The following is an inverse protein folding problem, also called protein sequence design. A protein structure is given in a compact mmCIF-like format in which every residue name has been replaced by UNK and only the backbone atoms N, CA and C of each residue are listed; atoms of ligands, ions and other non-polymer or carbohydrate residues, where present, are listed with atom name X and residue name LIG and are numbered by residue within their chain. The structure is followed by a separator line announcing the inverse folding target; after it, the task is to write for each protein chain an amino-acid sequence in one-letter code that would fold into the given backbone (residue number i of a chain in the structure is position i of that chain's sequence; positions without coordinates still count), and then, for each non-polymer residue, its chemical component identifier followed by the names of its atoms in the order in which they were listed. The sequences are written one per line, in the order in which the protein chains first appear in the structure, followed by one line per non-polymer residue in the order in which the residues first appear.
data_IF_180230193097
#
_entry.id   IF_180230193097
#
_cell.length_a   1.000
_cell.length_b   1.000
_cell.length_c   1.000
_cell.angle_alpha   90.00
_cell.angle_beta   90.00
_cell.angle_gamma   90.00
#
_symmetry.space_group_name_H-M   'P 1'
#
loop_
_entity.id
_entity.type
_entity.pdbx_description
1 polymer ?
#
# COMPACT_ATOMS: atom_id res chain seq x y z
N UNK A 1 -13.60 -24.86 6.86
CA UNK A 1 -12.43 -24.11 6.44
C UNK A 1 -12.22 -23.31 7.53
N UNK A 2 -11.49 -23.17 8.83
CA UNK A 2 -11.57 -22.01 9.46
C UNK A 2 -10.04 -21.38 9.99
N UNK A 3 -10.21 -20.31 9.06
CA UNK A 3 -8.72 -19.53 9.11
C UNK A 3 -8.46 -18.44 9.89
N UNK A 4 -7.44 -18.57 10.24
CA UNK A 4 -6.90 -17.59 11.45
C UNK A 4 -6.79 -16.11 10.65
N UNK A 5 -6.70 -15.22 10.90
CA UNK A 5 -6.20 -13.88 10.03
C UNK A 5 -5.85 -13.27 11.36
N UNK A 6 -4.35 -12.77 10.57
CA UNK A 6 -3.32 -12.15 11.86
C UNK A 6 -2.63 -10.47 11.12
N UNK A 7 -3.21 -9.93 11.67
CA UNK A 7 -2.81 -8.37 11.39
C UNK A 7 -2.69 -7.83 12.50
N UNK A 8 -1.67 -6.38 12.27
CA UNK A 8 -1.66 -5.30 13.00
C UNK A 8 -2.79 -4.08 13.31
N UNK A 9 -3.49 -3.85 11.94
CA UNK A 9 -4.47 -3.02 12.09
C UNK A 9 -5.51 -3.78 11.59
N UNK A 10 -6.72 -3.18 12.02
CA UNK A 10 -7.79 -3.50 12.08
C UNK A 10 -8.90 -2.31 12.51
N UNK A 11 -9.94 -2.13 11.77
CA UNK A 11 -10.83 -0.60 11.48
C UNK A 11 -11.46 -0.77 12.88
N UNK A 12 -11.35 0.44 13.44
CA UNK A 12 -10.99 1.85 13.25
C UNK A 12 -9.81 2.65 12.87
N UNK A 13 -8.99 1.80 13.02
CA UNK A 13 -7.54 2.22 13.44
C UNK A 13 -6.49 1.17 12.16
N UNK A 14 -6.95 1.48 11.18
CA UNK A 14 -6.13 1.56 9.77
C UNK A 14 -5.27 2.66 9.50
N UNK A 15 -3.98 2.57 9.46
CA UNK A 15 -3.46 3.54 9.13
C UNK A 15 -2.20 3.35 7.50
N UNK A 16 -2.76 2.23 6.98
CA UNK A 16 -1.37 1.72 6.09
C UNK A 16 -2.03 1.39 4.70
N UNK A 17 -1.21 0.77 3.41
CA UNK A 17 -2.19 -0.35 2.67
C UNK A 17 -2.42 -1.88 2.95
N UNK A 18 -1.26 -2.14 3.86
CA UNK A 18 -1.64 -3.44 4.64
C UNK A 18 -2.86 -3.90 5.36
N UNK A 19 -3.45 -2.78 5.99
CA UNK A 19 -4.76 -2.84 6.69
C UNK A 19 -5.83 -2.34 5.80
N UNK A 20 -5.47 -1.80 5.28
CA UNK A 20 -7.05 -1.23 4.08
C UNK A 20 -6.76 -2.63 3.00
N UNK A 21 -6.13 -3.60 3.08
CA UNK A 21 -5.82 -4.68 2.19
C UNK A 21 -6.23 -5.78 3.19
N UNK A 22 -6.09 -5.99 3.85
CA UNK A 22 -6.37 -6.82 5.24
C UNK A 22 -8.44 -7.03 5.48
N UNK A 23 -8.50 -5.15 5.74
CA UNK A 23 -10.29 -4.95 5.87
C UNK A 23 -11.20 -5.55 4.35
N UNK A 24 -10.26 -5.37 3.25
CA UNK A 24 -11.32 -5.58 1.98
C UNK A 24 -10.73 -7.10 1.83
N UNK A 25 -10.07 -7.45 1.72
CA UNK A 25 -9.97 -9.38 1.54
C UNK A 25 -10.86 -9.89 2.86
N UNK A 26 -10.75 -9.55 3.51
CA UNK A 26 -11.75 -10.11 5.06
C UNK A 26 -13.48 -9.80 4.45
N UNK A 27 -13.50 -8.79 4.14
CA UNK A 27 -15.43 -8.43 3.59
C UNK A 27 -15.04 -9.25 2.14
N UNK A 28 -14.42 -9.21 1.41
CA UNK A 28 -14.41 -10.67 -0.19
C UNK A 28 -14.43 -11.67 0.23
N UNK A 29 -13.91 -12.21 1.22
CA UNK A 29 -13.57 -13.77 1.50
C UNK A 29 -14.83 -14.22 2.35
N UNK A 30 -15.69 -13.42 3.04
CA UNK A 30 -16.76 -13.46 4.02
C UNK A 30 -17.93 -13.43 2.73
N UNK A 31 -17.88 -12.77 1.17
CA UNK A 31 -19.09 -12.87 0.76
C UNK A 31 -18.68 -13.35 -0.11
N UNK A 32 -17.64 -14.57 -0.20
CA UNK A 32 -17.93 -15.72 -1.15
C UNK A 32 -19.10 -16.54 -0.98
N UNK A 33 -19.91 -17.81 -1.70
CA UNK A 33 -20.53 -18.22 -1.55
C UNK A 33 -20.79 -19.64 -0.78
N UNK A 34 -19.36 -20.12 -0.72
CA UNK A 34 -18.37 -20.90 -0.01
C UNK A 34 -17.14 -20.59 0.69
N UNK A 35 -17.24 -19.46 1.05
CA UNK A 35 -16.07 -18.50 1.30
C UNK A 35 -15.44 -19.39 3.07
N UNK A 36 -14.47 -18.90 3.39
CA UNK A 36 -13.73 -19.67 4.40
C UNK A 36 -14.38 -18.94 5.93
N UNK A 37 -14.34 -19.80 7.46
CA UNK A 37 -15.31 -19.24 8.48
C UNK A 37 -13.38 -18.15 8.72
N UNK A 38 -13.75 -17.38 9.18
CA UNK A 38 -12.57 -16.08 9.35
C UNK A 38 -12.72 -15.82 10.78
N UNK A 39 -11.56 -16.41 11.71
CA UNK A 39 -11.40 -15.61 12.17
C UNK A 39 -10.08 -14.54 12.50
N UNK A 40 -10.37 -13.79 12.98
CA UNK A 40 -9.74 -12.26 12.73
C UNK A 40 -9.63 -11.76 13.93
N UNK A 41 -7.58 -12.24 14.13
CA UNK A 41 -7.23 -11.17 15.76
C UNK A 41 -5.93 -9.97 14.87
N UNK A 42 -6.20 -8.98 15.70
CA UNK A 42 -5.53 -7.82 15.57
C UNK A 42 -4.67 -7.24 17.09
N UNK A 43 -3.91 -6.64 16.40
CA UNK A 43 -2.83 -5.97 18.17
C UNK A 43 -3.88 -4.62 18.50
N UNK A 44 -3.76 -4.61 19.48
CA UNK A 44 -4.37 -3.31 20.69
C UNK A 44 -6.11 -3.89 20.86
N UNK A 45 -6.85 -3.36 21.41
CA UNK A 45 -8.18 -3.48 21.86
C UNK A 45 -8.79 -4.28 21.24
N UNK A 46 -9.99 -5.32 21.48
CA UNK A 46 -11.18 -5.51 20.44
C UNK A 46 -11.96 -4.55 19.88
N UNK A 47 -11.50 -5.16 18.53
CA UNK A 47 -12.32 -4.00 17.77
C UNK A 47 -13.55 -4.83 16.92
N UNK A 48 -14.79 -4.00 16.74
CA UNK A 48 -15.78 -4.78 16.11
C UNK A 48 -15.72 -6.23 15.94
N UNK A 49 -15.36 -6.81 15.04
CA UNK A 49 -15.80 -8.27 14.74
C UNK A 49 -13.95 -9.09 14.90
N UNK A 50 -13.33 -7.94 15.11
CA UNK A 50 -11.55 -9.15 15.63
C UNK A 50 -11.62 -9.25 17.01
N UNK A 51 -10.66 -10.18 17.65
CA UNK A 51 -10.24 -10.19 18.59
C UNK A 51 -8.47 -9.23 19.09
N UNK A 52 -8.80 -8.65 19.69
CA UNK A 52 -7.84 -7.84 20.09
C UNK A 52 -6.54 -8.32 21.14
N UNK A 53 -5.40 -8.28 20.46
CA UNK A 53 -4.76 -8.46 21.53
C UNK A 53 -3.91 -7.15 22.20
N UNK A 54 -3.70 -6.79 23.31
CA UNK A 54 -3.02 -5.61 23.71
C UNK A 54 -1.56 -5.95 23.90
N UNK A 55 -0.96 -5.16 24.21
CA UNK A 55 0.61 -5.59 24.30
C UNK A 55 0.72 -5.91 25.33
N UNK A 56 1.41 -6.57 25.93
CA UNK A 56 1.82 -7.05 26.87
C UNK A 56 2.29 -6.62 28.51
N UNK A 57 1.61 -6.44 29.46
CA UNK A 57 1.84 -5.93 30.59
C UNK A 57 3.71 -5.09 31.16
N UNK A 58 4.35 -6.61 30.83
CA UNK A 58 5.33 -6.22 31.16
C UNK A 58 6.46 -5.63 30.28
N UNK A 59 6.02 -5.69 28.99
CA UNK A 59 6.41 -5.00 27.06
C UNK A 59 5.84 -3.79 27.09
N UNK A 60 5.39 -3.04 27.94
CA UNK A 60 4.42 -1.92 27.20
C UNK A 60 5.21 -0.57 27.18
N UNK A 61 6.53 -0.63 28.42
CA UNK A 61 7.68 0.59 27.71
C UNK A 61 9.06 -0.40 27.19
N UNK A 62 8.98 -1.18 26.18
CA UNK A 62 9.95 -2.29 25.95
C UNK A 62 10.08 -1.62 24.30
N UNK A 63 11.02 -1.86 23.50
CA UNK A 63 11.12 -1.48 22.04
C UNK A 63 9.83 -2.24 21.23
N UNK A 64 9.34 -1.40 20.52
CA UNK A 64 8.35 -1.73 19.60
C UNK A 64 8.48 -3.47 18.77
N UNK A 65 9.31 -3.83 18.87
CA UNK A 65 9.61 -5.22 18.12
C UNK A 65 9.78 -6.30 18.90
N UNK A 66 9.84 -5.76 20.43
CA UNK A 66 9.14 -6.55 21.55
C UNK A 66 8.09 -6.85 21.75
N UNK A 67 7.71 -5.75 22.00
CA UNK A 67 5.83 -5.76 21.84
C UNK A 67 5.24 -6.51 20.77
N UNK A 68 5.44 -6.26 19.74
CA UNK A 68 4.85 -7.11 18.51
C UNK A 68 5.27 -8.57 18.72
N UNK A 69 6.61 -8.94 18.96
CA UNK A 69 6.79 -10.26 19.73
C UNK A 69 5.89 -10.82 21.09
N UNK A 70 5.81 -10.09 21.48
CA UNK A 70 4.74 -10.09 22.91
C UNK A 70 3.31 -10.80 22.89
N UNK A 71 3.07 -9.51 21.69
CA UNK A 71 1.39 -9.98 21.35
C UNK A 71 1.50 -11.20 20.14
N UNK A 72 2.16 -11.20 19.57
CA UNK A 72 2.54 -12.83 18.88
C UNK A 72 2.17 -14.03 19.57
N UNK A 73 2.99 -14.03 20.53
CA UNK A 73 2.87 -14.82 21.30
C UNK A 73 1.56 -15.21 22.20
N UNK A 74 0.91 -14.52 22.28
CA UNK A 74 -0.79 -14.32 22.48
C UNK A 74 -1.56 -14.99 21.73
N UNK A 75 -1.20 -13.96 20.59
CA UNK A 75 -2.32 -14.47 19.11
C UNK A 75 -1.89 -15.87 18.53
N UNK A 76 -0.82 -16.57 18.91
CA UNK A 76 0.05 -17.69 18.26
C UNK A 76 -1.29 -18.78 19.45
N UNK A 77 -0.66 -18.40 20.42
CA UNK A 77 -1.78 -19.22 21.87
C UNK A 77 -3.58 -19.35 21.49
N UNK A 78 -3.88 -18.48 20.93
CA UNK A 78 -5.35 -18.49 20.44
C UNK A 78 -5.52 -18.89 19.20
N UNK A 79 -4.95 -19.29 18.12
CA UNK A 79 -4.68 -19.65 16.86
C UNK A 79 -5.04 -21.24 17.28
N UNK A 80 -5.17 -21.85 18.12
CA UNK A 80 -5.19 -23.36 18.55
C UNK A 80 -6.22 -24.01 18.04
N UNK A 81 -6.54 -24.70 16.87
CA UNK A 81 -7.59 -25.23 16.09
C UNK A 81 -8.27 -24.60 14.90
N UNK A 82 -7.62 -23.51 14.81
CA UNK A 82 -7.59 -22.94 12.74
C UNK A 82 -7.06 -23.75 12.27
N UNK A 83 -8.15 -24.38 10.76
CA UNK A 83 -6.94 -25.12 9.56
C UNK A 83 -6.16 -24.30 9.14
N UNK A 84 -5.65 -23.30 8.97
CA UNK A 84 -4.92 -22.36 8.03
C UNK A 84 -4.91 -21.14 9.12
N UNK A 85 -3.33 -20.50 9.12
CA UNK A 85 -3.18 -19.00 9.69
C UNK A 85 -2.80 -18.08 8.59
N UNK A 86 -3.23 -17.04 8.50
CA UNK A 86 -2.49 -15.99 7.46
C UNK A 86 -2.41 -14.69 7.81
N UNK A 87 -1.17 -14.24 7.56
CA UNK A 87 -0.44 -13.17 8.47
C UNK A 87 0.01 -12.22 7.40
N UNK A 88 -0.04 -10.83 7.70
CA UNK A 88 0.20 -9.96 7.00
C UNK A 88 1.21 -9.33 7.66
N UNK A 89 2.13 -8.52 7.12
CA UNK A 89 3.22 -7.96 7.99
C UNK A 89 4.64 -8.46 8.74
N UNK A 90 5.44 -7.99 8.52
CA UNK A 90 6.48 -8.71 9.62
C UNK A 90 5.74 -8.55 11.48
N UNK A 91 4.72 -8.01 11.46
CA UNK A 91 4.55 -7.54 13.28
C UNK A 91 3.75 -9.09 13.34
N UNK A 92 2.92 -9.73 12.30
CA UNK A 92 1.67 -10.71 12.57
C UNK A 92 2.72 -12.17 11.87
N UNK A 93 3.47 -11.62 11.35
CA UNK A 93 4.45 -13.59 10.72
C UNK A 93 4.70 -14.22 12.29
N UNK A 94 5.44 -13.59 12.98
CA UNK A 94 5.60 -14.16 14.12
C UNK A 94 4.39 -15.13 15.29
N UNK A 95 3.37 -14.13 14.94
CA UNK A 95 2.33 -15.26 15.55
C UNK A 95 1.94 -16.35 14.70
N UNK A 96 1.89 -16.03 13.18
CA UNK A 96 1.83 -17.40 12.28
C UNK A 96 3.03 -18.22 12.61
N UNK A 97 4.07 -17.94 12.49
CA UNK A 97 5.35 -19.00 12.74
C UNK A 97 4.98 -19.54 13.89
N UNK A 98 4.61 -18.85 14.93
CA UNK A 98 4.77 -19.70 16.40
C UNK A 98 3.34 -20.62 16.33
N UNK A 99 2.16 -20.31 15.59
CA UNK A 99 1.20 -20.94 15.73
C UNK A 99 1.29 -22.48 14.88
N UNK A 100 1.96 -22.22 13.59
CA UNK A 100 2.82 -23.75 12.94
C UNK A 100 3.43 -24.25 13.62
N UNK A 101 4.29 -23.66 14.60
CA UNK A 101 5.44 -24.48 14.79
C UNK A 101 4.73 -25.61 16.44
N UNK A 102 4.07 -25.10 17.09
CA UNK A 102 3.24 -25.02 18.43
C UNK A 102 1.70 -26.23 17.78
N UNK A 103 1.31 -25.95 16.90
CA UNK A 103 0.07 -26.36 16.69
C UNK A 103 -0.01 -27.23 15.16
N UNK A 104 1.07 -27.07 14.78
CA UNK A 104 1.35 -27.52 13.38
C UNK A 104 0.22 -27.33 12.37
N UNK A 105 -0.20 -25.95 12.67
CA UNK A 105 -1.06 -25.27 11.45
C UNK A 105 -0.31 -24.79 10.31
N UNK A 106 -0.84 -24.98 8.96
CA UNK A 106 -0.22 -24.46 8.22
C UNK A 106 0.05 -22.67 8.26
N UNK A 107 1.13 -22.42 7.35
CA UNK A 107 0.89 -20.69 7.75
C UNK A 107 1.12 -19.80 5.72
N UNK A 108 0.19 -19.59 6.05
CA UNK A 108 0.49 -18.31 4.66
C UNK A 108 0.80 -17.36 5.08
N UNK A 109 1.57 -16.61 4.22
CA UNK A 109 1.96 -14.61 4.25
C UNK A 109 1.63 -14.08 3.33
N UNK A 110 1.09 -13.05 3.48
CA UNK A 110 0.96 -12.07 2.61
C UNK A 110 2.33 -10.77 2.20
N UNK A 111 2.78 -11.08 1.49
CA UNK A 111 4.18 -10.04 1.40
C UNK A 111 3.51 -8.51 1.20
N UNK A 112 3.27 -7.79 2.39
CA UNK A 112 3.07 -6.19 1.55
C UNK A 112 4.04 -5.21 1.55
N UNK A 113 5.10 -5.47 2.02
CA UNK A 113 6.78 -5.22 1.85
C UNK A 113 7.69 -6.35 2.45
N UNK A 114 9.07 -5.61 2.29
CA UNK A 114 9.99 -6.51 2.91
C UNK A 114 11.06 -5.72 3.67
N UNK A 115 11.57 -5.86 4.89
CA UNK A 115 12.36 -5.03 5.35
C UNK A 115 14.07 -4.76 5.12
N UNK A 116 14.38 -5.93 4.36
CA UNK A 116 15.70 -5.91 3.90
C UNK A 116 15.77 -4.56 2.70
N UNK A 117 13.95 -4.51 2.11
CA UNK A 117 14.13 -3.52 0.85
C UNK A 117 14.12 -1.99 1.25
N UNK A 118 13.94 -2.15 2.83
CA UNK A 118 13.56 -0.69 3.47
C UNK A 118 14.52 -0.29 4.26
N UNK A 119 15.82 -0.27 3.87
CA UNK A 119 16.85 -0.40 5.16
C UNK A 119 16.83 1.11 6.09
N UNK A 120 16.48 2.72 5.42
CA UNK A 120 16.07 3.34 6.99
C UNK A 120 14.65 3.06 7.53
N UNK A 121 14.00 1.78 7.37
CA UNK A 121 13.75 1.56 8.73
C UNK A 121 14.45 1.27 9.91
N UNK A 122 15.84 1.04 9.83
CA UNK A 122 16.74 0.57 10.98
C UNK A 122 16.76 2.28 11.49
N UNK A 123 16.96 3.36 10.90
CA UNK A 123 16.78 4.87 11.90
C UNK A 123 15.59 5.34 13.01
N UNK A 124 14.23 3.80 12.68
CA UNK A 124 12.96 4.11 13.86
C UNK A 124 12.63 3.44 14.60
N UNK A 125 13.27 1.82 14.07
CA UNK A 125 13.23 1.01 15.35
C UNK A 125 14.85 0.73 15.83
N UNK A 126 15.30 1.17 15.49
CA UNK A 126 16.94 0.87 16.11
C UNK A 126 17.23 -0.38 16.13
N UNK A 127 17.41 -1.15 17.29
CA UNK A 127 17.95 -2.49 17.62
C UNK A 127 16.86 -3.49 17.23
N UNK A 128 15.40 -2.37 17.45
CA UNK A 128 13.98 -3.42 17.20
C UNK A 128 14.47 -3.83 14.85
N UNK A 129 15.15 -3.21 14.63
CA UNK A 129 15.21 -3.54 13.41
C UNK A 129 15.62 -4.75 13.08
N UNK A 130 16.82 -5.01 14.00
CA UNK A 130 17.33 -6.67 13.69
C UNK A 130 16.21 -7.83 13.81
N UNK A 131 15.09 -7.67 14.64
CA UNK A 131 14.42 -8.74 15.01
C UNK A 131 13.43 -8.64 14.59
N UNK A 132 12.95 -7.83 13.54
CA UNK A 132 11.91 -7.34 12.88
C UNK A 132 12.53 -8.06 11.69
N UNK A 133 13.71 -7.94 10.69
CA UNK A 133 14.24 -8.74 9.90
C UNK A 133 14.39 -9.78 10.06
N UNK A 134 14.95 -10.28 11.37
CA UNK A 134 14.85 -12.05 11.61
C UNK A 134 13.55 -12.84 11.61
N UNK A 135 12.55 -12.25 12.21
CA UNK A 135 10.85 -12.75 12.26
C UNK A 135 10.77 -12.88 10.59
N UNK A 136 10.84 -11.86 10.23
CA UNK A 136 10.38 -11.78 9.06
C UNK A 136 11.13 -13.04 7.84
N UNK A 137 12.68 -13.06 7.80
CA UNK A 137 13.35 -13.69 7.20
C UNK A 137 12.57 -15.50 7.44
N UNK A 138 12.86 -15.42 8.44
CA UNK A 138 12.36 -16.57 9.65
C UNK A 138 11.19 -17.45 8.99
N UNK A 139 10.09 -16.53 9.12
CA UNK A 139 8.98 -16.87 8.49
C UNK A 139 8.57 -17.04 7.73
N UNK A 140 9.05 -16.75 6.51
CA UNK A 140 8.90 -16.66 5.06
C UNK A 140 9.59 -17.65 4.67
N UNK A 141 10.74 -18.23 4.85
CA UNK A 141 11.48 -19.28 5.19
C UNK A 141 10.39 -20.54 5.66
N UNK A 142 9.99 -20.64 6.56
CA UNK A 142 8.86 -21.45 7.28
C UNK A 142 7.68 -21.33 6.97
N UNK A 143 7.35 -20.67 6.08
CA UNK A 143 5.68 -20.40 5.86
C UNK A 143 5.35 -21.63 4.34
N UNK A 144 4.22 -21.89 4.81
CA UNK A 144 3.89 -22.98 3.51
C UNK A 144 3.90 -22.47 2.26
N UNK A 145 3.13 -21.11 2.13
CA UNK A 145 3.22 -20.49 1.12
C UNK A 145 3.00 -18.94 1.36
N UNK A 146 3.70 -18.07 0.42
CA UNK A 146 3.52 -16.81 0.29
C UNK A 146 3.04 -15.88 -0.63
N UNK A 147 2.17 -15.38 -0.31
CA UNK A 147 1.16 -14.39 -1.55
C UNK A 147 2.14 -13.25 -1.77
N UNK A 148 2.59 -12.77 -2.90
CA UNK A 148 2.89 -11.74 -3.34
C UNK A 148 2.39 -10.69 -4.01
N UNK A 149 2.24 -9.46 -3.86
CA UNK A 149 1.27 -8.78 -4.23
C UNK A 149 1.31 -7.85 -5.12
N UNK A 150 2.25 -8.45 -6.29
CA UNK A 150 2.63 -7.86 -7.37
C UNK A 150 3.83 -9.36 -8.12
N UNK A 151 3.80 -9.32 -9.31
CA UNK A 151 5.22 -10.08 -10.05
C UNK A 151 6.72 -9.59 -9.65
N UNK A 152 6.58 -8.02 -9.39
CA UNK A 152 7.85 -7.08 -8.60
C UNK A 152 7.77 -7.56 -7.41
N UNK A 153 6.82 -8.01 -6.58
CA UNK A 153 7.38 -8.03 -5.18
C UNK A 153 7.45 -9.32 -4.99
N UNK A 154 6.79 -10.49 -5.96
CA UNK A 154 7.84 -12.21 -6.31
C UNK A 154 9.22 -12.06 -6.52
N UNK A 155 9.07 -11.30 -7.43
CA UNK A 155 11.04 -11.13 -7.49
C UNK A 155 11.49 -10.41 -6.73
N UNK A 156 11.23 -9.82 -5.66
CA UNK A 156 11.75 -8.89 -4.86
C UNK A 156 12.08 -9.96 -3.54
N UNK A 157 10.39 -10.84 -3.52
CA UNK A 157 11.16 -11.50 -2.38
C UNK A 157 12.04 -12.77 -2.67
N UNK A 158 11.97 -13.25 -3.68
CA UNK A 158 12.79 -14.60 -4.14
C UNK A 158 14.31 -13.74 -4.34
N UNK A 159 14.64 -12.51 -4.81
CA UNK A 159 15.87 -12.49 -4.39
C UNK A 159 16.61 -12.00 -2.90
N UNK A 160 15.40 -11.56 -2.25
CA UNK A 160 15.50 -11.15 -0.64
C UNK A 160 16.20 -12.58 0.00
N UNK A 161 15.40 -13.74 -0.12
CA UNK A 161 15.39 -14.72 0.06
C UNK A 161 15.72 -16.62 -0.34
N UNK A 162 16.74 -16.25 -1.10
CA UNK A 162 16.76 -17.26 -2.45
C UNK A 162 17.07 -18.44 -1.88
N UNK A 163 16.45 -18.98 -0.52
CA UNK A 163 16.56 -19.96 -0.30
C UNK A 163 15.26 -20.55 -0.13
N UNK A 164 14.09 -19.45 -0.33
CA UNK A 164 12.70 -20.06 -0.56
C UNK A 164 12.80 -20.98 -1.58
N UNK A 165 11.86 -21.47 -1.85
CA UNK A 165 11.17 -22.21 -2.84
C UNK A 165 9.97 -21.27 -3.62
N UNK A 166 10.46 -21.27 -4.81
CA UNK A 166 9.71 -20.56 -5.90
C UNK A 166 8.63 -20.64 -6.21
N UNK A 167 7.90 -21.99 -6.13
CA UNK A 167 7.09 -22.72 -5.95
C UNK A 167 5.90 -22.67 -5.24
N UNK A 168 6.29 -22.12 -3.59
CA UNK A 168 5.75 -21.69 -2.69
C UNK A 168 5.42 -20.26 -2.86
N UNK A 169 5.89 -18.97 -3.66
CA UNK A 169 5.59 -17.86 -3.88
C UNK A 169 4.80 -17.52 -5.10
N UNK A 170 3.43 -17.25 -4.85
CA UNK A 170 1.88 -16.44 -5.56
C UNK A 170 1.78 -15.52 -5.44
N UNK A 171 1.57 -15.38 -6.62
CA UNK A 171 0.73 -13.78 -7.27
C UNK A 171 -0.12 -13.49 -6.97
N UNK A 172 -0.89 -12.63 -5.97
CA UNK A 172 -2.25 -12.34 -5.79
C UNK A 172 -2.38 -11.19 -5.92
N UNK A 173 -2.56 -10.31 -6.69
CA UNK A 173 -2.84 -9.04 -6.37
C UNK A 173 -3.68 -8.24 -5.42
N UNK A 174 -3.35 -6.71 -4.06
CA UNK A 174 -4.35 -6.01 -4.20
C UNK A 174 -5.52 -6.02 -4.93
N UNK A 175 -6.66 -6.08 -4.98
CA UNK A 175 -7.90 -5.17 -5.00
C UNK A 175 -8.16 -3.52 -5.00
N UNK A 176 -8.94 -2.92 -5.45
CA UNK A 176 -9.77 -1.79 -5.26
C UNK A 176 -11.28 -2.16 -5.10
N UNK A 177 -12.13 -1.15 -4.34
CA UNK A 177 -13.62 -1.10 -4.76
C UNK A 177 -13.65 -0.10 -5.43
N UNK A 178 -14.72 -0.52 -6.90
CA UNK A 178 -14.91 0.58 -8.07
C UNK A 178 -15.90 1.03 -7.70
N UNK A 179 -16.49 0.51 -6.31
CA UNK A 179 -17.78 1.72 -6.25
C UNK A 179 -17.85 2.52 -5.18
N UNK A 180 -16.83 2.34 -4.35
CA UNK A 180 -16.05 3.13 -3.40
C UNK A 180 -15.06 3.82 -3.95
N UNK A 181 -14.30 3.43 -5.21
CA UNK A 181 -13.68 4.41 -5.74
C UNK A 181 -14.14 4.61 -7.46
N UNK A 182 -14.89 5.75 -7.45
CA UNK A 182 -15.61 5.71 -8.98
C UNK A 182 -15.32 7.39 -9.37
N UNK A 183 -15.61 7.67 -10.44
CA UNK A 183 -15.59 9.32 -11.20
C UNK A 183 -16.72 9.91 -10.18
N UNK A 184 -16.72 10.80 -9.54
CA UNK A 184 -17.46 11.83 -8.69
C UNK A 184 -16.94 13.24 -9.11
N UNK A 185 -17.56 14.24 -9.57
CA UNK A 185 -17.69 15.26 -9.87
C UNK A 185 -18.05 16.04 -8.98
N UNK A 186 -17.33 17.18 -8.20
CA UNK A 186 -18.01 17.71 -6.94
C UNK A 186 -17.03 18.84 -7.07
N UNK A 187 -17.15 20.15 -7.56
CA UNK A 187 -16.55 21.22 -7.78
C UNK A 187 -16.45 21.90 -6.50
N UNK A 188 -17.25 22.32 -5.93
CA UNK A 188 -17.40 22.57 -4.50
C UNK A 188 -17.14 21.74 -3.68
N UNK A 189 -16.53 20.39 -3.40
CA UNK A 189 -15.68 20.18 -2.47
C UNK A 189 -14.01 20.26 -2.97
N UNK A 190 -13.76 20.22 -3.76
CA UNK A 190 -12.77 20.56 -4.23
C UNK A 190 -12.39 22.09 -3.68
N UNK A 191 -13.41 22.88 -4.29
CA UNK A 191 -12.72 24.07 -4.15
C UNK A 191 -12.82 24.20 -2.66
N UNK A 192 -13.47 23.80 -1.61
CA UNK A 192 -13.63 23.75 0.18
C UNK A 192 -12.14 23.22 0.52
N UNK A 193 -11.45 22.54 -0.36
CA UNK A 193 -10.48 22.04 0.26
C UNK A 193 -8.80 22.93 -0.29
N UNK A 194 -9.39 23.90 -1.01
CA UNK A 194 -8.70 25.00 -1.49
C UNK A 194 -7.80 25.26 -2.88
N UNK A 195 -8.46 24.19 -3.43
CA UNK A 195 -8.05 23.54 -4.77
C UNK A 195 -8.99 24.48 -5.68
N UNK A 196 -8.44 24.96 -6.85
CA UNK A 196 -9.09 25.48 -7.72
C UNK A 196 -9.53 24.62 -9.46
N UNK A 197 -10.82 24.25 -8.91
CA UNK A 197 -11.52 23.36 -9.89
C UNK A 197 -11.56 23.32 -11.15
N UNK A 198 -11.49 24.77 -11.29
CA UNK A 198 -11.00 25.50 -13.09
C UNK A 198 -9.74 25.19 -13.72
N UNK A 199 -8.64 25.34 -12.54
CA UNK A 199 -7.24 24.99 -12.99
C UNK A 199 -6.74 23.39 -13.16
N UNK A 200 -6.25 23.29 -14.48
CA UNK A 200 -5.66 21.88 -14.15
C UNK A 200 -4.51 21.24 -13.48
N UNK A 201 -4.61 20.15 -12.42
CA UNK A 201 -3.54 20.45 -11.43
C UNK A 201 -3.32 18.73 -11.60
N UNK A 202 -1.85 18.36 -11.05
CA UNK A 202 -1.57 17.28 -10.79
C UNK A 202 -1.54 17.04 -9.01
N UNK A 203 -1.65 15.87 -8.90
CA UNK A 203 -2.64 15.18 -7.00
C UNK A 203 -1.80 14.15 -6.80
N UNK A 204 -0.99 14.67 -5.99
CA UNK A 204 -0.39 13.61 -4.84
C UNK A 204 -1.20 12.95 -3.71
N UNK A 205 -1.43 11.35 -3.58
CA UNK A 205 -1.81 11.26 -2.45
C UNK A 205 -0.87 10.29 -1.30
N UNK A 206 -0.41 10.63 -0.36
CA UNK A 206 0.62 9.67 0.52
C UNK A 206 1.11 9.98 1.48
N UNK A 207 1.94 9.00 2.52
CA UNK A 207 2.18 9.51 3.66
C UNK A 207 3.59 10.17 3.15
N UNK A 208 4.03 11.24 3.64
CA UNK A 208 5.44 11.76 4.28
C UNK A 208 6.56 10.05 4.59
N UNK A 209 7.33 9.95 3.19
CA UNK A 209 8.58 8.61 3.86
C UNK A 209 9.06 9.00 2.50
N UNK A 210 10.37 8.31 2.64
CA UNK A 210 11.38 8.32 1.97
C UNK A 210 10.84 7.11 0.55
N UNK A 211 9.71 6.18 0.81
CA UNK A 211 9.32 5.49 -0.04
C UNK A 211 8.53 5.79 -1.02
N UNK A 212 7.81 7.35 -0.61
CA UNK A 212 6.35 7.90 -1.36
C UNK A 212 7.59 8.63 -2.28
N UNK A 213 8.84 8.89 -2.27
CA UNK A 213 9.62 9.79 -3.61
C UNK A 213 8.85 11.44 -3.53
N UNK A 214 8.16 12.20 -2.49
CA UNK A 214 7.91 13.08 -2.36
C UNK A 214 8.86 14.64 -2.56
N UNK A 215 9.95 14.27 -2.40
CA UNK A 215 10.99 14.91 -3.01
C UNK A 215 11.32 15.10 -4.11
N UNK A 216 11.18 14.12 -4.81
CA UNK A 216 11.33 13.87 -6.68
C UNK A 216 10.31 14.62 -6.98
N UNK A 217 9.19 14.65 -6.85
CA UNK A 217 7.77 15.24 -7.19
C UNK A 217 7.92 16.92 -7.10
N UNK A 218 8.46 17.32 -6.24
CA UNK A 218 8.87 18.95 -5.54
C UNK A 218 9.75 19.18 -6.43
N UNK A 219 10.71 19.23 -6.38
CA UNK A 219 11.68 19.28 -7.83
C UNK A 219 10.79 19.06 -8.79
N UNK A 220 10.65 18.24 -9.68
CA UNK A 220 9.52 18.09 -10.61
C UNK A 220 8.70 19.43 -10.63
N UNK A 221 8.66 19.59 -9.59
CA UNK A 221 7.17 20.59 -9.63
C UNK A 221 7.93 22.08 -10.47
N UNK A 222 8.71 22.18 -9.85
CA UNK A 222 9.45 23.61 -10.11
C UNK A 222 9.42 23.89 -11.56
N UNK A 223 9.28 22.51 -12.40
CA UNK A 223 9.62 22.39 -13.85
C UNK A 223 8.43 22.62 -14.94
N UNK A 224 6.99 22.65 -13.84
CA UNK A 224 5.79 22.83 -14.27
C UNK A 224 5.54 23.86 -14.68
N UNK A 225 4.85 24.02 -15.86
CA UNK A 225 3.88 25.22 -16.19
C UNK A 225 3.48 26.26 -14.89
N UNK A 226 3.15 27.42 -15.28
CA UNK A 226 2.73 28.30 -14.02
C UNK A 226 1.29 28.38 -13.84
N UNK A 227 0.81 28.07 -15.14
CA UNK A 227 -1.09 27.64 -14.91
C UNK A 227 -1.40 26.74 -14.43
N UNK A 228 -0.22 25.40 -14.34
CA UNK A 228 -0.77 24.56 -13.36
C UNK A 228 -0.50 24.14 -12.24
N UNK A 229 -1.73 23.27 -11.74
CA UNK A 229 -1.45 23.30 -9.70
C UNK A 229 -0.48 22.51 -9.70
N UNK A 230 -0.34 22.04 -8.10
CA UNK A 230 0.31 21.23 -7.47
C UNK A 230 -0.36 20.88 -6.65
N UNK A 231 -1.15 19.55 -6.37
CA UNK A 231 -1.97 19.07 -4.94
C UNK A 231 -1.33 18.26 -3.95
N UNK A 232 -1.19 18.54 -2.70
CA UNK A 232 -0.68 17.30 -2.41
C UNK A 232 -1.46 17.03 -1.05
N UNK A 233 -1.88 16.12 -0.78
CA UNK A 233 -2.57 15.33 0.08
C UNK A 233 -1.75 14.65 0.99
N UNK A 234 -0.66 14.75 1.45
CA UNK A 234 0.74 14.42 2.11
C UNK A 234 0.53 15.08 3.86
N UNK A 235 -0.25 13.82 4.39
CA UNK A 235 -0.03 13.48 6.20
C UNK A 235 1.58 12.68 6.60
N UNK A 236 1.14 12.61 7.79
CA UNK A 236 1.84 11.45 8.63
C UNK A 236 3.09 10.70 8.33
N UNK A 237 3.91 11.40 8.49
CA UNK A 237 5.70 11.70 8.21
C UNK A 237 6.25 10.37 9.04
N UNK A 238 7.02 9.97 8.62
CA UNK A 238 7.86 8.40 9.40
C UNK A 238 8.74 9.24 10.33
N UNK A 239 9.09 10.50 10.02
CA UNK A 239 10.04 11.53 11.24
C UNK A 239 9.42 12.96 10.88
N UNK A 240 9.43 13.78 12.04
CA UNK A 240 9.85 15.16 12.27
C UNK A 240 10.78 15.94 11.60
N UNK A 241 11.91 15.41 11.03
CA UNK A 241 12.51 15.55 10.07
C UNK A 241 12.42 15.36 8.88
N UNK A 242 11.61 14.64 7.89
CA UNK A 242 11.06 14.43 7.22
C UNK A 242 10.10 15.49 6.89
N UNK A 243 9.15 15.23 7.77
CA UNK A 243 7.87 16.73 7.65
C UNK A 243 8.22 17.81 7.37
N UNK A 244 9.52 18.37 8.04
CA UNK A 244 9.76 19.78 8.37
C UNK A 244 10.58 20.23 6.74
N UNK A 245 11.22 18.90 5.94
CA UNK A 245 12.01 18.94 4.77
C UNK A 245 10.90 19.45 3.98
N UNK A 246 9.95 18.32 4.10
CA UNK A 246 8.95 18.76 2.99
C UNK A 246 8.03 20.39 3.11
N UNK A 247 8.06 20.52 4.36
CA UNK A 247 7.16 21.82 4.72
C UNK A 247 8.12 23.15 4.14
N UNK A 248 8.85 23.01 4.15
CA UNK A 248 10.39 23.68 3.78
C UNK A 248 10.43 23.96 2.19
N UNK A 249 10.29 22.91 1.60
CA UNK A 249 10.67 22.63 0.25
C UNK A 249 8.80 23.53 -0.56
N UNK A 250 7.47 22.89 0.10
CA UNK A 250 6.65 23.18 -0.13
C UNK A 250 6.54 24.58 0.18
N UNK A 251 6.51 25.52 1.14
CA UNK A 251 6.91 26.74 0.87
C UNK A 251 7.55 27.67 -0.15
N UNK A 252 8.68 26.42 -0.17
CA UNK A 252 9.53 27.49 -1.37
C UNK A 252 9.18 27.63 -2.47
N UNK A 253 8.52 26.07 -2.63
CA UNK A 253 7.35 25.65 -3.96
C UNK A 253 6.69 27.45 -4.12
N UNK A 254 5.56 27.39 -2.92
CA UNK A 254 4.68 28.45 -2.99
C UNK A 254 4.90 29.73 -2.88
N UNK A 255 6.42 30.13 -2.81
CA UNK A 255 6.64 31.30 -2.82
C UNK A 255 7.24 32.00 -4.34
N UNK A 256 7.62 30.83 -5.24
CA UNK A 256 7.45 31.03 -6.63
C UNK A 256 6.20 30.80 -7.71
N UNK A 257 5.63 30.36 -7.34
CA UNK A 257 4.78 29.74 -8.09
C UNK A 257 3.23 29.41 -7.07
N UNK A 258 1.72 29.74 -7.99
CA UNK A 258 0.68 29.67 -7.25
C UNK A 258 0.30 28.38 -7.43
N UNK A 259 -0.81 27.78 -6.95
CA UNK A 259 -1.80 26.44 -7.63
C UNK A 259 -1.35 25.71 -6.19
N UNK A 260 -0.12 25.87 -5.62
CA UNK A 260 -0.01 25.20 -4.54
C UNK A 260 -0.12 24.59 -3.51
N UNK A 261 -0.64 23.48 -3.44
CA UNK A 261 -1.79 23.09 -1.84
C UNK A 261 -1.01 22.33 -1.24
N UNK A 262 -1.01 22.18 0.04
CA UNK A 262 -0.89 20.96 1.23
C UNK A 262 -1.98 21.02 2.07
N UNK A 263 -2.53 19.59 2.25
CA UNK A 263 -3.47 19.30 2.81
C UNK A 263 -2.86 18.61 3.78
N UNK A 264 -2.45 18.55 4.79
CA UNK A 264 -2.00 17.48 5.63
C UNK A 264 -2.61 16.56 6.62
N UNK A 265 -4.04 16.99 6.30
CA UNK A 265 -5.42 15.93 6.67
C UNK A 265 -5.54 14.93 6.18
N UNK A 266 -5.55 13.85 6.72
CA UNK A 266 -5.95 12.76 6.08
C UNK A 266 -7.41 12.53 5.81
N UNK A 267 -7.61 12.63 4.46
CA UNK A 267 -9.25 12.94 4.12
C UNK A 267 -9.96 12.40 4.27
N UNK A 268 -11.42 12.19 4.48
CA UNK A 268 -12.64 10.70 4.53
C UNK A 268 -12.85 11.39 2.76
N UNK A 269 -12.82 9.84 2.53
CA UNK A 269 -13.36 9.39 1.17
C UNK A 269 -14.19 10.38 0.06
N UNK A 270 -14.99 11.05 1.03
CA UNK A 270 -16.04 12.03 0.11
C UNK A 270 -15.62 13.19 -0.14
N UNK A 271 -14.29 13.22 0.14
CA UNK A 271 -13.15 14.53 -0.16
C UNK A 271 -12.37 13.76 -1.29
N UNK A 272 -11.50 12.90 -0.59
CA UNK A 272 -10.59 12.48 -0.98
C UNK A 272 -10.65 11.84 -3.00
N UNK A 273 -12.23 11.56 -2.97
CA UNK A 273 -12.68 10.57 -4.52
C UNK A 273 -13.08 11.68 -5.36
N UNK A 274 -13.90 13.10 -4.96
CA UNK A 274 -13.89 13.77 -5.64
C UNK A 274 -12.15 14.65 -6.51
N UNK A 275 -11.73 14.68 -5.18
CA UNK A 275 -10.15 15.32 -5.71
C UNK A 275 -9.67 14.84 -6.56
N UNK A 276 -9.44 13.19 -6.20
CA UNK A 276 -9.06 12.40 -7.43
C UNK A 276 -9.50 12.81 -8.73
N UNK A 277 -11.21 12.51 -9.01
CA UNK A 277 -11.53 12.74 -9.93
C UNK A 277 -11.20 13.80 -10.54
N UNK A 278 -11.14 15.28 -10.15
CA UNK A 278 -11.18 16.26 -10.47
C UNK A 278 -9.32 16.46 -10.68
N UNK A 279 -8.69 16.11 -10.66
CA UNK A 279 -7.07 15.71 -10.61
C UNK A 279 -7.24 15.26 -12.01
N UNK A 280 -6.14 16.41 -13.00
CA UNK A 280 -5.74 15.87 -14.62
C UNK A 280 -5.05 15.04 -14.33
N UNK A 281 -3.80 14.65 -13.54
CA UNK A 281 -3.13 13.38 -13.28
C UNK A 281 -2.72 12.99 -12.11
N UNK A 282 -2.57 12.26 -11.56
CA UNK A 282 -2.49 11.68 -10.95
C UNK A 282 -0.97 10.91 -10.96
N UNK A 283 -0.13 11.59 -9.66
CA UNK A 283 1.36 11.11 -9.49
C UNK A 283 1.71 10.09 -8.16
N UNK A 284 2.62 9.25 -8.82
CA UNK A 284 3.01 8.43 -7.67
C UNK A 284 4.53 8.21 -8.38
N UNK A 285 5.42 8.64 -7.38
CA UNK A 285 6.58 8.72 -7.84
C UNK A 285 7.35 8.03 -6.37
N UNK A 286 6.84 7.38 -6.24
CA UNK A 286 7.33 5.98 -5.49
C UNK A 286 8.85 5.16 -5.60
N UNK A 287 9.96 5.38 -4.70
CA UNK A 287 11.09 4.65 -4.65
C UNK A 287 11.17 3.07 -4.48
N UNK A 288 10.01 2.83 -4.28
CA UNK A 288 9.85 1.60 -3.79
C UNK A 288 8.30 1.20 -3.35
N UNK A 289 7.86 0.36 -4.23
CA UNK A 289 6.53 0.42 -3.94
C UNK A 289 6.08 -1.12 -4.60
N UNK A 290 5.29 -1.89 -3.40
CA UNK A 290 5.12 -3.30 -4.20
C UNK A 290 3.72 -3.86 -5.12
N UNK A 291 2.90 -2.47 -5.21
CA UNK A 291 2.07 -2.56 -5.98
C UNK A 291 1.66 -1.14 -6.88
N UNK A 292 1.46 -0.76 -5.49
CA UNK A 292 0.58 0.73 -5.65
C UNK A 292 -0.81 0.84 -6.04
N UNK A 293 -1.39 0.49 -4.46
CA UNK A 293 -3.32 1.00 -4.58
C UNK A 293 -3.69 2.06 -4.60
N UNK A 294 -3.03 2.82 -4.25
CA UNK A 294 -3.21 4.88 -4.71
C UNK A 294 -3.60 4.52 -6.20
N UNK A 295 -2.68 3.78 -7.42
CA UNK A 295 -2.80 3.84 -8.91
C UNK A 295 -3.76 3.33 -9.12
N UNK A 296 -4.36 2.21 -8.25
CA UNK A 296 -5.79 1.64 -8.59
C UNK A 296 -7.18 2.21 -8.36
N UNK A 297 -6.61 3.39 -7.08
CA UNK A 297 -7.84 4.18 -6.68
C UNK A 297 -7.82 5.28 -7.23
N UNK A 298 -7.00 5.91 -7.72
CA UNK A 298 -7.06 7.05 -9.08
C UNK A 298 -7.12 6.46 -10.32
N UNK A 299 -7.08 5.36 -11.00
CA UNK A 299 -7.61 4.44 -12.08
C UNK A 299 -8.97 4.70 -11.87
N UNK A 300 -9.37 3.85 -10.66
CA UNK A 300 -10.73 3.54 -10.49
C UNK A 300 -11.54 5.10 -10.77
N UNK A 301 -10.59 5.61 -9.99
CA UNK A 301 -11.79 7.50 -10.08
C UNK A 301 -11.53 8.18 -12.06
N UNK A 302 -11.09 7.21 -12.34
CA UNK A 302 -11.08 7.59 -14.37
C UNK A 302 -9.73 8.50 -14.05
N UNK A 303 -8.95 9.00 -13.46
CA UNK A 303 -7.49 9.72 -13.33
C UNK A 303 -6.25 8.99 -14.08
N UNK A 304 -6.23 9.50 -15.26
CA UNK A 304 -4.72 9.05 -15.21
C UNK A 304 -4.12 9.51 -14.80
N UNK A 305 -2.55 8.31 -14.92
CA UNK A 305 -1.67 7.90 -13.86
C UNK A 305 0.01 8.20 -14.22
N UNK A 306 0.41 9.55 -13.24
CA UNK A 306 2.19 9.08 -14.11
C UNK A 306 2.83 8.72 -12.97
N UNK A 307 3.75 7.86 -13.26
CA UNK A 307 3.85 6.50 -11.87
C UNK A 307 5.85 6.46 -11.91
N UNK A 308 6.61 6.43 -11.59
CA UNK A 308 7.58 5.51 -11.31
C UNK A 308 7.84 4.17 -11.96
N UNK A 309 8.78 3.80 -12.44
CA UNK A 309 8.69 2.34 -13.15
C UNK A 309 9.33 1.44 -12.12
N UNK A 310 9.01 0.89 -10.75
CA UNK A 310 9.38 0.24 -9.52
C UNK A 310 8.57 -0.81 -9.28
N UNK A 311 8.80 -1.77 -8.88
CA UNK A 311 8.23 -2.65 -8.17
C UNK A 311 7.37 -2.95 -9.25
N UNK A 312 5.69 -2.86 -8.59
CA UNK A 312 4.43 -3.42 -9.08
C UNK A 312 3.75 -2.21 -9.85
N UNK A 313 3.92 -1.43 -9.80
CA UNK A 313 3.44 0.14 -10.42
C UNK A 313 3.44 -0.42 -11.87
N UNK A 314 4.33 -1.04 -12.62
CA UNK A 314 4.34 -1.26 -14.16
C UNK A 314 3.21 -2.56 -14.34
N UNK A 315 2.53 -2.82 -13.11
CA UNK A 315 1.78 -4.30 -13.40
C UNK A 315 0.10 -3.25 -12.84
N UNK A 316 0.28 -2.35 -12.42
CA UNK A 316 -1.39 -1.39 -12.58
C UNK A 316 -1.36 -0.44 -13.58
N UNK A 317 -0.07 0.13 -13.65
CA UNK A 317 0.06 1.47 -15.15
C UNK A 317 0.46 0.46 -16.48
N UNK A 318 -0.29 0.85 -16.82
CA UNK A 318 0.18 0.11 -18.16
C UNK A 318 0.59 1.32 -19.29
N UNK A 319 1.73 1.25 -19.92
CA UNK A 319 2.59 2.58 -20.26
C UNK A 319 2.24 3.15 -21.53
N UNK A 320 2.12 4.49 -21.47
CA UNK A 320 1.12 4.79 -23.04
C UNK A 320 -0.22 4.54 -23.03
N UNK A 321 -0.81 3.83 -22.41
CA UNK A 321 -2.33 3.07 -22.50
C UNK A 321 -3.36 3.61 -20.97
N UNK A 322 -2.57 3.97 -20.23
CA UNK A 322 -2.98 3.90 -19.21
C UNK A 322 -2.77 5.09 -18.20
N UNK A 323 -1.33 5.67 -18.29
CA UNK A 323 -0.82 6.53 -17.75
C UNK A 323 0.69 6.25 -18.34
N UNK A 324 1.56 7.32 -17.60
CA UNK A 324 2.68 7.43 -18.57
C UNK A 324 3.78 6.62 -16.99
N UNK A 325 5.10 5.93 -17.22
CA UNK A 325 6.11 5.51 -16.38
C UNK A 325 7.40 6.04 -16.61
N UNK A 326 7.77 6.51 -15.49
CA UNK A 326 9.04 7.41 -15.32
C UNK A 326 10.26 6.11 -14.74
N UNK A 327 11.19 6.10 -15.76
CA UNK A 327 12.17 4.95 -15.15
C UNK A 327 12.92 5.65 -13.51
N UNK A 328 13.11 4.82 -12.28
CA UNK A 328 13.57 5.03 -11.79
C UNK A 328 15.24 4.95 -11.10
N UNK A 329 15.98 5.82 -11.25
CA UNK A 329 17.73 5.35 -10.98
C UNK A 329 18.10 6.16 -9.37
N UNK A 330 18.17 5.69 -8.61
CA UNK A 330 18.47 5.88 -7.41
C UNK A 330 20.10 6.98 -7.72
N UNK A 331 21.11 6.65 -8.75
CA UNK A 331 22.58 7.20 -9.20
C UNK A 331 21.90 8.64 -9.60
N UNK A 332 20.29 8.64 -10.22
CA UNK A 332 20.28 10.12 -11.30
C UNK A 332 18.92 10.54 -10.70
N UNK A 333 18.76 11.17 -9.58
CA UNK A 333 17.31 11.85 -9.05
C UNK A 333 16.95 12.89 -9.65
N UNK A 334 17.92 13.48 -10.24
CA UNK A 334 17.41 14.70 -11.18
C UNK A 334 17.08 14.35 -12.40
N UNK A 335 17.67 13.41 -13.11
CA UNK A 335 16.88 12.76 -14.34
C UNK A 335 15.55 12.33 -13.91
N UNK A 336 15.47 11.68 -13.04
CA UNK A 336 13.82 11.29 -12.40
C UNK A 336 13.08 12.22 -12.30
N UNK A 337 13.44 13.77 -11.55
CA UNK A 337 12.79 14.62 -11.38
C UNK A 337 12.20 15.28 -12.91
N UNK A 338 13.26 15.57 -13.27
CA UNK A 338 13.10 16.09 -14.59
C UNK A 338 11.58 14.77 -15.92
N UNK A 339 12.33 13.51 -15.66
CA UNK A 339 11.09 13.13 -16.47
C UNK A 339 9.59 12.76 -15.82
N UNK A 340 9.39 12.83 -14.30
CA UNK A 340 8.20 13.29 -14.05
C UNK A 340 7.89 14.03 -14.45
N UNK A 341 8.64 15.70 -14.20
CA UNK A 341 8.47 16.85 -15.03
C UNK A 341 7.58 16.79 -16.10
N UNK A 342 8.06 16.03 -17.09
CA UNK A 342 7.93 15.86 -18.43
C UNK A 342 6.67 14.83 -18.91
N UNK A 343 6.41 13.88 -18.18
CA UNK A 343 5.60 13.32 -18.47
C UNK A 343 3.75 14.12 -17.79
N UNK A 344 4.51 14.57 -16.43
CA UNK A 344 2.97 15.48 -15.95
C UNK A 344 3.05 16.89 -17.25
N UNK A 345 3.78 17.00 -17.90
CA UNK A 345 3.70 18.52 -18.49
C UNK A 345 2.79 17.75 -19.41
N UNK A 346 3.42 16.48 -20.57
CA UNK A 346 2.73 16.00 -21.60
C UNK A 346 1.19 15.90 -21.49
N UNK A 347 0.53 15.37 -19.87
CA UNK A 347 -0.93 15.15 -19.92
C UNK A 347 -1.47 16.49 -19.34
N UNK A 348 -0.71 17.30 -18.68
CA UNK A 348 -0.97 18.23 -18.34
C UNK A 348 -1.70 19.34 -19.56
N UNK A 349 -0.83 19.44 -20.38
CA UNK A 349 -0.98 20.27 -21.85
C UNK A 349 -1.80 19.54 -22.98
N UNK A 350 -2.60 18.15 -22.72
CA UNK A 350 -3.52 17.36 -23.25
C UNK A 350 -4.85 16.58 -22.83
N UNK A 351 -5.85 17.60 -21.97
CA UNK A 351 -6.77 17.09 -21.29
C UNK A 351 -7.14 16.01 -21.70
N UNK A 352 -7.48 16.15 -22.91
CA UNK A 352 -8.21 14.81 -24.27
C UNK A 352 -7.86 13.49 -23.52
N UNK A 353 -6.31 13.57 -24.18
CA UNK A 353 -5.68 12.14 -23.79
C UNK A 353 -5.54 12.13 -22.45
N UNK A 354 -5.53 12.94 -21.61
CA UNK A 354 -5.58 12.06 -19.79
C UNK A 354 -6.65 11.59 -19.44
N UNK A 355 -7.64 12.77 -19.92
CA UNK A 355 -9.27 11.31 -20.00
C UNK A 355 -9.23 10.41 -20.81
N UNK A 356 -8.53 10.24 -21.75
CA UNK A 356 -8.76 9.01 -22.24
C UNK A 356 -8.20 7.66 -21.37
N UNK A 357 -6.96 8.19 -20.92
CA UNK A 357 -5.81 7.16 -20.10
C UNK A 357 -7.05 6.67 -18.92
N UNK A 358 -7.00 8.09 -18.66
CA UNK A 358 -8.12 7.80 -17.36
C UNK A 358 -9.27 6.53 -17.22
N UNK A 359 -9.74 6.91 -18.59
CA UNK A 359 -10.77 5.69 -18.40
C UNK A 359 -10.43 4.40 -18.99
N UNK A 360 -9.52 4.60 -19.79
CA UNK A 360 -8.62 3.14 -19.72
C UNK A 360 -8.08 2.42 -18.82
N UNK A 361 -7.64 3.30 -17.44
CA UNK A 361 -7.09 2.71 -16.45
C UNK A 361 -8.42 2.81 -15.55
N UNK A 362 -9.61 2.92 -15.42
CA UNK A 362 -10.85 2.40 -15.09
C UNK A 362 -11.28 1.33 -15.43
N UNK A 363 -11.48 1.14 -16.81
CA UNK A 363 -12.09 -0.41 -17.39
C UNK A 363 -10.75 -0.95 -16.80
N UNK A 364 -9.51 -1.08 -17.17
CA UNK A 364 -8.39 -2.19 -16.18
C UNK A 364 -8.78 -2.15 -14.64
N UNK A 365 -8.99 -1.73 -14.09
CA UNK A 365 -9.34 -1.93 -12.64
C UNK A 365 -10.91 -2.41 -12.52
N UNK A 366 -12.05 -1.78 -13.10
CA UNK A 366 -12.74 -3.10 -13.42
C UNK A 366 -12.60 -4.73 -13.88
N UNK A 367 -11.83 -5.04 -14.87
CA UNK A 367 -11.70 -6.17 -15.49
C UNK A 367 -10.75 -6.77 -14.37
N UNK A 368 -9.74 -6.32 -14.08
CA UNK A 368 -8.36 -7.59 -13.33
C UNK A 368 -8.08 -7.09 -11.63
N UNK A 369 -9.02 -6.19 -11.41
CA UNK A 369 -8.62 -5.69 -9.90
C UNK A 369 -9.42 -5.76 -8.50
N UNK A 370 -10.50 -6.43 -9.01
CA UNK A 370 -12.15 -6.46 -8.13
C UNK A 370 -11.49 -7.18 -7.02
N UNK A 371 -11.93 -7.10 -6.27
CA UNK A 371 -11.94 -8.17 -4.98
C UNK A 371 -12.66 -9.15 -4.53
N UNK A 372 -13.72 -9.37 -5.19
CA UNK A 372 -13.70 -10.97 -5.55
C UNK A 372 -12.99 -11.81 -6.00
N UNK A 373 -12.49 -11.44 -7.23
CA UNK A 373 -11.06 -12.10 -7.98
C UNK A 373 -10.10 -12.57 -7.42
N UNK A 374 -9.71 -11.49 -6.15
CA UNK A 374 -8.67 -11.70 -5.35
C UNK A 374 -8.71 -12.63 -4.21
N UNK A 375 -10.61 -12.61 -3.51
CA UNK A 375 -10.16 -13.53 -2.54
C UNK A 375 -10.84 -14.61 -3.06
N UNK A 376 -11.14 -15.14 -4.31
CA UNK A 376 -10.93 -16.55 -4.93
C UNK A 376 -9.67 -16.76 -5.32
N UNK A 377 -9.00 -16.01 -5.61
CA UNK A 377 -7.37 -16.56 -5.91
C UNK A 377 -6.59 -16.89 -4.39
N UNK A 378 -6.98 -16.33 -3.88
CA UNK A 378 -6.53 -16.38 -1.95
C UNK A 378 -7.33 -17.93 -2.00
N UNK A 379 -8.33 -17.93 -1.54
CA UNK A 379 -9.27 -18.92 -1.23
C UNK A 379 -8.53 -20.78 -2.14
N UNK A 380 -7.88 -20.34 -3.31
CA UNK A 380 -7.48 -21.64 -4.27
C UNK A 380 -6.08 -21.43 -3.21
N UNK A 381 -5.42 -20.32 -3.12
CA UNK A 381 -4.08 -20.52 -1.99
C UNK A 381 -4.06 -21.63 -1.19
N UNK A 382 -5.16 -21.19 -0.19
CA UNK A 382 -5.10 -21.87 1.11
C UNK A 382 -5.93 -23.46 0.86
N UNK A 383 -6.46 -23.42 -0.51
CA UNK A 383 -7.03 -25.09 -0.83
C UNK A 383 -5.97 -25.83 -0.88
N UNK A 384 -4.70 -25.29 -1.58
CA UNK A 384 -3.54 -26.16 -2.15
C UNK A 384 -2.85 -26.17 -1.28
N UNK A 385 -2.36 -24.89 -0.42
CA UNK A 385 -1.47 -25.25 0.84
C UNK A 385 -2.49 -26.53 1.82
N UNK A 386 -3.53 -26.77 1.82
CA UNK A 386 -4.22 -28.00 3.09
C UNK A 386 -3.89 -29.24 2.68
N UNK A 387 -4.73 -29.20 0.60
CA UNK A 387 -4.05 -30.36 -0.17
C UNK A 387 -2.44 -30.47 -0.03
N UNK A 388 -1.69 -30.15 0.14
CA UNK A 388 -0.45 -30.35 0.16
C UNK A 388 0.14 -31.37 1.41
N UNK A 389 -0.86 -30.93 2.73
CA UNK A 389 -0.74 -31.44 3.88
C UNK A 389 -0.86 -32.88 4.12
N UNK A 390 -2.73 -33.23 3.63
CA UNK A 390 -3.07 -34.54 3.56
C UNK A 390 -2.37 -35.17 2.48
#
# INVERSE_FOLDING_TARGET
MRIGIVTREWPPAVYGGAGVHVEHLVAALRSLPAGPELDVHCFGDPRGDATGHPVPEPLREANGALQAWGTDVEIAAALAGADLVHSHTWYANGAGLLASLVHGVPHVITAHSLEPRRPWKAEQLGGGYRLSSWTERTAYLAADAVIAVSGGMRDDVLAVYPELDPARVHVVYNGVDPDAYRPVQSPDVVRGLGVDPDRPYALFVGRITRQKGLPHLLAAAEQLPGDVGLVLCAGAADTPAERQQVADAVAALQARREGVVWIEAMLPREQLVPLITGATVFVCPSVYEPLGIVNLEAAACGTAVVASAVGGIPEVVDDGRTGLLVPYDEADPAGFAAGLAARMSELLADPDRAAAMGAAGRERVLSEFGWAAIAQRTTEVYSAVLAARD
#
